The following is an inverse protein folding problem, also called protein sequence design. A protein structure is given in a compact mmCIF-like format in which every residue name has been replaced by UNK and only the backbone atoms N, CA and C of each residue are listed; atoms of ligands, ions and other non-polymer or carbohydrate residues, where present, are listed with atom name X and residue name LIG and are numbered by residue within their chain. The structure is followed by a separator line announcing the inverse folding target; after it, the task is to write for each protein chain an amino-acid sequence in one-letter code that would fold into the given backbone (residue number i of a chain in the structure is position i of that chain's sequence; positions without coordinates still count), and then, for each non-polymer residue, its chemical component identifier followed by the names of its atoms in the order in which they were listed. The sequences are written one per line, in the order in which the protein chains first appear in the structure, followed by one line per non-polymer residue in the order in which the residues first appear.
data_IF_825612243932
#
_entry.id   IF_825612243932
#
_cell.length_a   1.000
_cell.length_b   1.000
_cell.length_c   1.000
_cell.angle_alpha   90.00
_cell.angle_beta   90.00
_cell.angle_gamma   90.00
#
_symmetry.space_group_name_H-M   'P 1'
#
loop_
_entity.id
_entity.type
_entity.pdbx_description
1 polymer ?
#
# COMPACT_ATOMS: atom_id res chain seq x y z
N UNK A 1 5.32 -21.29 -12.99
CA UNK A 1 3.75 -20.99 -12.76
C UNK A 1 3.85 -19.71 -12.55
N UNK A 2 3.27 -19.27 -13.55
CA UNK A 2 2.77 -17.70 -12.70
C UNK A 2 1.34 -17.80 -11.71
N UNK A 3 1.44 -17.12 -10.95
CA UNK A 3 0.05 -16.56 -10.08
C UNK A 3 -0.65 -15.48 -10.87
N UNK A 4 -1.91 -15.58 -10.62
CA UNK A 4 -2.61 -13.99 -11.35
C UNK A 4 -2.29 -12.65 -10.84
N UNK A 5 -0.85 -12.82 -10.00
CA UNK A 5 -0.08 -11.58 -9.99
C UNK A 5 1.30 -10.99 -10.06
N UNK A 6 1.74 -12.39 -11.01
CA UNK A 6 2.70 -12.16 -11.91
C UNK A 6 3.74 -12.05 -11.40
N UNK A 7 4.27 -12.87 -10.01
CA UNK A 7 5.64 -11.93 -9.20
C UNK A 7 5.58 -14.31 -9.26
N UNK A 8 7.29 -14.52 -9.14
CA UNK A 8 7.61 -15.95 -9.19
C UNK A 8 6.75 -16.34 -7.44
N UNK A 9 6.96 -17.30 -6.79
CA UNK A 9 5.67 -18.29 -5.86
C UNK A 9 6.63 -17.82 -4.53
N UNK A 10 8.31 -17.55 -4.48
CA UNK A 10 8.45 -17.10 -4.02
C UNK A 10 8.89 -15.79 -3.34
N UNK A 11 8.14 -14.89 -4.18
CA UNK A 11 8.31 -13.01 -3.73
C UNK A 11 6.64 -13.17 -2.64
N UNK A 12 6.08 -13.49 -2.80
CA UNK A 12 4.54 -13.24 -2.11
C UNK A 12 4.79 -12.53 -0.39
N UNK A 13 5.74 -12.91 0.32
CA UNK A 13 5.90 -12.14 1.53
C UNK A 13 6.36 -10.65 1.02
N UNK A 14 7.60 -10.79 0.26
CA UNK A 14 7.75 -9.63 -0.31
C UNK A 14 7.26 -8.43 -0.85
N UNK A 15 5.69 -8.38 -2.09
CA UNK A 15 5.36 -8.04 -2.05
C UNK A 15 4.01 -7.07 -0.96
N UNK A 16 3.52 -8.51 -0.29
CA UNK A 16 2.99 -8.22 0.99
C UNK A 16 3.68 -7.24 2.15
N UNK A 17 4.60 -7.13 2.41
CA UNK A 17 5.41 -6.35 3.20
C UNK A 17 5.27 -4.98 2.34
N UNK A 18 5.96 -5.04 1.28
CA UNK A 18 6.19 -3.83 0.29
C UNK A 18 5.11 -3.01 -0.08
N UNK A 19 4.00 -4.01 0.15
CA UNK A 19 2.48 -2.74 -0.48
C UNK A 19 2.18 -2.08 1.05
N UNK A 20 2.32 -2.27 1.99
CA UNK A 20 2.26 -2.15 3.94
C UNK A 20 3.71 -0.69 3.81
N UNK A 21 4.52 -0.60 3.47
CA UNK A 21 6.00 -0.04 3.57
C UNK A 21 5.40 1.50 2.33
N UNK A 22 4.92 0.93 1.56
CA UNK A 22 4.37 2.09 0.19
C UNK A 22 3.49 2.61 0.92
N UNK A 23 2.98 2.11 1.76
CA UNK A 23 1.06 2.62 2.11
C UNK A 23 0.67 2.18 1.42
N UNK A 24 0.14 1.38 0.50
CA UNK A 24 -1.06 1.43 -0.47
C UNK A 24 -1.93 0.22 0.76
N UNK A 25 -1.57 -0.34 1.35
CA UNK A 25 -2.00 -1.12 2.28
C UNK A 25 -1.80 -0.43 4.02
N UNK A 26 -3.23 -0.52 4.77
CA UNK A 26 -2.75 0.30 5.89
C UNK A 26 -3.22 -1.03 6.62
N UNK A 27 -2.60 -1.54 7.89
CA UNK A 27 -1.83 -2.21 9.21
C UNK A 27 -3.35 -1.90 10.40
N UNK A 28 -4.69 -1.95 10.58
CA UNK A 28 -5.15 -1.46 11.58
C UNK A 28 -5.79 -2.68 12.10
N UNK A 29 -6.42 -2.45 13.69
CA UNK A 29 -7.39 -3.40 14.08
C UNK A 29 -8.67 -2.54 14.58
N UNK A 30 -9.40 -3.11 14.67
CA UNK A 30 -10.96 -2.87 14.77
C UNK A 30 -11.81 -3.03 16.15
N UNK A 31 -11.54 -2.70 17.36
CA UNK A 31 -11.82 -3.02 18.43
C UNK A 31 -12.54 -2.04 18.91
N UNK A 32 -13.42 -2.23 20.19
CA UNK A 32 -14.82 -1.31 20.59
C UNK A 32 -14.84 -0.02 20.17
N UNK A 33 -15.28 -0.40 18.96
CA UNK A 33 -16.18 0.67 17.62
C UNK A 33 -15.11 1.58 17.53
N UNK A 34 -13.47 1.29 17.55
CA UNK A 34 -12.75 2.54 17.21
C UNK A 34 -11.24 1.85 16.58
N UNK A 35 -10.66 2.82 15.69
CA UNK A 35 -9.59 1.91 14.58
C UNK A 35 -8.26 2.46 15.50
N UNK A 36 -7.35 1.47 15.59
CA UNK A 36 -6.20 1.90 15.61
C UNK A 36 -5.18 1.42 14.74
N UNK A 37 -4.25 2.25 14.37
CA UNK A 37 -3.21 1.77 13.57
C UNK A 37 -1.82 0.96 14.24
N UNK A 38 -1.77 -0.14 14.16
CA UNK A 38 -0.54 -1.21 14.34
C UNK A 38 0.20 -0.68 13.72
N UNK A 39 0.80 0.03 13.25
CA UNK A 39 2.34 0.40 11.77
C UNK A 39 1.51 1.90 11.41
N UNK A 40 1.82 3.22 11.96
CA UNK A 40 1.78 4.00 11.46
C UNK A 40 3.39 4.71 10.92
N UNK A 41 3.91 4.51 9.95
CA UNK A 41 4.80 4.90 8.66
C UNK A 41 5.14 6.70 9.12
N UNK A 42 6.30 6.80 8.98
CA UNK A 42 6.84 8.71 8.99
C UNK A 42 6.72 8.96 7.54
N UNK A 43 7.58 8.24 6.75
CA UNK A 43 7.65 8.22 5.35
C UNK A 43 7.49 6.29 5.19
N UNK A 44 6.79 6.77 3.24
CA UNK A 44 6.69 5.44 2.98
C UNK A 44 7.83 5.46 1.38
N UNK A 45 7.55 4.03 1.28
CA UNK A 45 8.54 3.41 -0.04
C UNK A 45 7.94 4.14 -1.01
N UNK A 46 8.41 4.07 -2.43
CA UNK A 46 7.85 4.21 -3.73
C UNK A 46 6.83 3.34 -4.09
N UNK A 47 5.72 3.87 -4.32
CA UNK A 47 4.66 3.45 -5.00
C UNK A 47 4.90 2.60 -6.56
N UNK A 48 5.65 3.41 -7.20
CA UNK A 48 5.40 3.69 -8.34
C UNK A 48 6.84 2.04 -8.47
N UNK A 49 8.03 2.04 -7.80
CA UNK A 49 8.80 0.77 -7.70
C UNK A 49 7.84 -0.69 -7.41
N UNK A 50 6.71 -0.49 -6.45
CA UNK A 50 6.03 -1.34 -5.80
C UNK A 50 5.37 -1.75 -7.13
N UNK A 51 4.36 -0.93 -8.20
CA UNK A 51 3.51 -1.64 -8.74
C UNK A 51 3.98 -1.71 -10.09
N UNK A 52 5.34 -1.56 -10.43
CA UNK A 52 6.18 -1.52 -11.66
C UNK A 52 6.82 -3.19 -12.00
N UNK A 53 6.62 -3.56 -10.04
CA UNK A 53 7.27 -5.30 -10.60
C UNK A 53 5.93 -6.14 -10.45
N UNK A 54 4.87 -5.76 -10.96
CA UNK A 54 3.82 -6.51 -10.94
C UNK A 54 3.42 -6.53 -11.82
N UNK A 55 2.67 -7.56 -13.20
CA UNK A 55 2.49 -7.16 -14.50
C UNK A 55 0.90 -6.84 -14.88
N UNK A 56 0.21 -6.86 -13.49
CA UNK A 56 -0.69 -6.63 -13.49
C UNK A 56 -1.25 -5.10 -13.98
N UNK A 57 0.03 -4.09 -13.19
CA UNK A 57 0.02 -2.66 -13.21
C UNK A 57 0.93 -2.22 -14.21
N UNK A 58 1.51 -2.81 -15.33
CA UNK A 58 1.78 -2.54 -16.64
C UNK A 58 1.51 -1.53 -17.21
N UNK A 59 0.22 -1.08 -17.54
CA UNK A 59 -0.63 -0.61 -17.99
C UNK A 59 -0.79 1.21 -17.40
N UNK A 60 0.00 1.01 -16.19
CA UNK A 60 -0.64 2.48 -15.60
C UNK A 60 0.22 3.41 -16.11
N UNK A 61 0.26 4.91 -16.19
CA UNK A 61 0.61 5.89 -16.94
C UNK A 61 1.54 6.30 -15.79
N UNK A 62 2.37 7.14 -15.93
CA UNK A 62 2.86 7.92 -14.42
C UNK A 62 1.78 9.01 -13.87
N UNK A 63 1.57 9.64 -14.60
CA UNK A 63 0.00 10.54 -14.01
C UNK A 63 -1.32 9.37 -13.11
N UNK A 64 -1.23 8.50 -13.68
CA UNK A 64 -2.41 7.41 -12.65
C UNK A 64 -1.46 6.95 -11.39
N UNK A 65 -0.30 7.02 -11.60
CA UNK A 65 0.55 6.66 -10.31
C UNK A 65 0.45 7.83 -9.36
N UNK A 66 0.89 8.76 -10.11
CA UNK A 66 0.63 10.57 -9.25
C UNK A 66 -0.78 10.22 -8.55
N UNK A 67 -1.20 9.54 -9.16
CA UNK A 67 -3.02 9.81 -9.01
C UNK A 67 -3.09 9.32 -7.62
N UNK A 68 -3.11 7.45 -7.89
CA UNK A 68 -2.81 6.91 -6.67
C UNK A 68 -2.03 7.11 -5.45
N UNK A 69 -0.73 7.67 -5.91
CA UNK A 69 0.21 8.41 -4.60
C UNK A 69 -0.58 9.73 -3.58
N UNK A 70 -1.79 10.34 -4.75
CA UNK A 70 -2.24 11.47 -4.07
C UNK A 70 -3.38 10.89 -3.27
N UNK A 71 -3.85 9.81 -3.88
CA UNK A 71 -4.93 9.14 -2.72
C UNK A 71 -4.75 8.68 -2.05
N UNK A 72 -3.66 8.10 -2.21
CA UNK A 72 -3.29 7.55 -0.81
C UNK A 72 -2.76 8.30 0.37
N UNK A 73 -2.03 9.93 0.02
CA UNK A 73 -1.57 10.59 1.04
C UNK A 73 -3.26 11.07 1.64
N UNK A 74 -4.14 11.01 0.86
CA UNK A 74 -5.37 11.80 1.37
C UNK A 74 -5.80 11.08 2.07
N UNK A 75 -5.82 9.50 2.15
CA UNK A 75 -6.29 8.40 2.96
C UNK A 75 -5.82 8.51 4.22
N UNK A 76 -4.48 8.47 3.93
CA UNK A 76 -3.76 8.62 5.18
C UNK A 76 -3.96 9.53 6.08
N UNK A 77 -4.15 10.76 5.72
CA UNK A 77 -4.14 11.85 6.69
C UNK A 77 -5.17 12.08 7.15
N UNK A 78 -6.24 11.20 6.38
CA UNK A 78 -7.92 11.35 7.19
C UNK A 78 -7.57 10.33 8.10
N UNK A 79 -7.03 8.90 8.01
CA UNK A 79 -6.79 8.12 9.29
C UNK A 79 -6.08 8.45 10.13
N UNK A 80 -5.45 9.22 10.02
CA UNK A 80 -3.96 9.97 11.55
C UNK A 80 -4.98 11.35 11.63
N UNK A 81 -6.10 11.70 11.39
CA UNK A 81 -6.59 12.53 11.95
C UNK A 81 -7.98 11.91 12.89
N UNK A 82 -8.21 10.84 12.43
CA UNK A 82 -9.27 10.14 12.98
C UNK A 82 -9.32 9.33 14.06
N UNK A 83 -8.29 8.38 13.46
CA UNK A 83 -7.77 6.66 14.10
C UNK A 83 -7.37 7.21 15.46
N UNK A 84 -7.01 5.96 16.46
CA UNK A 84 -6.00 6.22 17.17
C UNK A 84 -4.66 6.11 16.25
N UNK A 85 -3.61 6.68 16.86
CA UNK A 85 -2.23 6.17 16.05
C UNK A 85 -0.70 6.40 16.43
#
# INVERSE_FOLDING_TARGET
MSHRWGAPSDSAVDIAKEVVDCGLWYLAEYENNEFTLNKNPKEFTSVEEYLKKQSRFRHLTKEDIERIITERDKKWNLMRAKWNC
#
